data_IF_330854776776
#
_entry.id   IF_330854776776
#
_cell.length_a   1.000
_cell.length_b   1.000
_cell.length_c   1.000
_cell.angle_alpha   90.00
_cell.angle_beta   90.00
_cell.angle_gamma   90.00
#
_symmetry.space_group_name_H-M   'P 1'
#
loop_
_entity.id
_entity.type
_entity.pdbx_description
1 polymer ?
#
# COMPACT_ATOMS: atom_id res chain seq x y z
N UNK A 1 -0.37 52.01 37.06
CA UNK A 1 -1.75 52.31 36.39
C UNK A 1 -1.65 50.75 35.79
N UNK A 2 -2.17 49.93 36.14
CA UNK A 2 -1.82 48.72 35.46
C UNK A 2 -3.09 48.18 34.20
N UNK A 3 -2.69 48.04 32.86
CA UNK A 3 -3.82 47.26 32.08
C UNK A 3 -3.87 45.83 32.54
N UNK A 4 -5.50 46.21 32.90
CA UNK A 4 -6.33 44.32 33.19
C UNK A 4 -6.31 44.21 31.47
N UNK A 5 -5.43 42.68 31.43
CA UNK A 5 -5.90 42.25 30.27
C UNK A 5 -7.26 41.37 30.48
N UNK A 6 -8.49 42.21 29.74
CA UNK A 6 -9.61 41.76 29.30
C UNK A 6 -9.64 39.95 28.68
N UNK A 7 -9.60 39.11 29.60
CA UNK A 7 -9.95 37.67 29.62
C UNK A 7 -11.67 37.63 28.84
N UNK A 8 -11.32 37.42 27.37
CA UNK A 8 -12.74 37.04 26.72
C UNK A 8 -13.31 35.80 27.44
N UNK A 9 -14.58 36.68 27.31
CA UNK A 9 -15.50 35.89 28.23
C UNK A 9 -16.22 34.28 27.28
N UNK A 10 -16.06 32.94 28.19
CA UNK A 10 -15.64 31.78 27.27
C UNK A 10 -16.73 31.67 26.20
N UNK A 11 -17.94 32.64 25.60
CA UNK A 11 -18.70 33.18 24.43
C UNK A 11 -17.58 33.30 23.34
N UNK A 12 -17.17 34.26 23.63
CA UNK A 12 -16.15 35.13 22.69
C UNK A 12 -15.24 34.00 21.71
N UNK A 13 -14.96 33.23 22.43
CA UNK A 13 -13.39 32.16 21.79
C UNK A 13 -14.51 30.97 20.78
N UNK A 14 -15.78 30.83 21.66
CA UNK A 14 -16.26 29.59 20.75
C UNK A 14 -16.69 30.45 19.60
N UNK A 15 -17.21 31.41 19.58
CA UNK A 15 -18.26 32.36 18.19
C UNK A 15 -16.67 32.39 17.20
N UNK A 16 -15.34 32.90 17.62
CA UNK A 16 -14.49 33.59 16.61
C UNK A 16 -13.83 31.81 16.15
N UNK A 17 -13.67 30.60 16.55
CA UNK A 17 -13.96 29.59 16.53
C UNK A 17 -14.32 29.26 15.57
N UNK A 18 -16.16 29.26 15.28
CA UNK A 18 -16.75 29.16 14.40
C UNK A 18 -17.09 29.89 13.55
N UNK A 19 -15.91 30.84 12.87
CA UNK A 19 -15.79 31.94 11.64
C UNK A 19 -15.81 31.09 10.73
N UNK A 20 -16.34 31.42 9.47
CA UNK A 20 -16.30 30.71 8.15
C UNK A 20 -15.09 31.97 7.41
N UNK A 21 -14.51 32.92 8.17
CA UNK A 21 -13.25 33.46 7.75
C UNK A 21 -11.99 32.42 7.79
N UNK A 22 -12.17 31.70 9.43
CA UNK A 22 -11.28 31.07 9.94
C UNK A 22 -11.06 29.59 8.91
N UNK A 23 -12.45 28.98 8.73
CA UNK A 23 -12.74 27.74 7.76
C UNK A 23 -11.95 28.26 6.04
N UNK A 24 -12.39 29.31 5.89
CA UNK A 24 -11.52 29.90 4.29
C UNK A 24 -9.99 29.81 4.86
N UNK A 25 -9.41 30.57 5.42
CA UNK A 25 -7.73 30.31 5.93
C UNK A 25 -7.43 28.74 6.18
N UNK A 26 -8.09 28.24 6.77
CA UNK A 26 -7.89 26.42 7.01
C UNK A 26 -7.59 25.84 6.00
N UNK A 27 -8.74 26.20 4.70
CA UNK A 27 -8.96 24.98 3.89
C UNK A 27 -7.60 26.09 2.62
N UNK A 28 -7.50 27.24 2.41
CA UNK A 28 -6.05 27.38 2.14
C UNK A 28 -4.90 26.99 2.35
N UNK A 29 -4.30 27.02 3.74
CA UNK A 29 -3.52 26.27 4.34
C UNK A 29 -3.52 24.71 4.00
N UNK A 30 -4.55 23.73 4.07
CA UNK A 30 -4.57 22.44 3.81
C UNK A 30 -3.83 22.36 2.04
N UNK A 31 -4.54 23.58 0.98
CA UNK A 31 -4.55 23.28 -0.19
C UNK A 31 -2.82 23.65 -0.20
N UNK A 32 -2.50 24.80 0.41
CA UNK A 32 -1.17 25.39 0.43
C UNK A 32 0.14 24.01 1.29
N UNK A 33 -0.39 23.55 2.32
CA UNK A 33 0.18 22.14 2.79
C UNK A 33 0.33 21.00 1.87
N UNK A 34 -0.78 20.48 0.68
CA UNK A 34 -0.89 19.60 -0.39
C UNK A 34 0.28 19.98 -1.36
N UNK A 35 0.05 21.44 -1.86
CA UNK A 35 0.90 22.32 -2.86
C UNK A 35 2.70 21.67 -2.62
N UNK A 36 2.83 22.47 -0.83
CA UNK A 36 4.50 22.15 -0.58
C UNK A 36 4.92 20.58 -0.70
N UNK A 37 3.80 19.51 -0.54
CA UNK A 37 4.48 18.52 0.34
C UNK A 37 4.82 17.77 -1.50
N UNK A 38 3.89 18.17 -2.76
CA UNK A 38 4.53 18.35 -3.84
C UNK A 38 5.94 18.65 -4.50
N UNK A 39 5.94 19.91 -4.15
CA UNK A 39 7.10 20.71 -4.12
C UNK A 39 8.79 20.38 -3.26
N UNK A 40 8.69 20.04 -2.29
CA UNK A 40 9.91 20.02 -1.00
C UNK A 40 10.04 18.46 -0.55
N UNK A 41 9.29 17.57 -1.33
CA UNK A 41 9.73 16.24 -0.88
C UNK A 41 9.21 16.06 1.00
N UNK A 42 8.02 17.17 1.18
CA UNK A 42 8.19 17.65 2.98
C UNK A 42 7.45 16.06 3.32
N UNK A 43 7.06 15.68 5.27
CA UNK A 43 6.49 15.00 5.81
C UNK A 43 4.79 15.07 5.16
N UNK A 44 4.53 14.54 4.28
CA UNK A 44 3.13 14.65 4.10
C UNK A 44 2.09 14.56 5.06
N UNK A 45 2.57 13.33 5.97
CA UNK A 45 1.50 13.39 7.11
C UNK A 45 0.78 14.38 7.87
N UNK A 46 1.59 15.35 8.66
CA UNK A 46 1.85 16.27 9.22
C UNK A 46 1.47 17.32 8.58
N UNK A 47 1.63 17.35 7.13
CA UNK A 47 1.03 18.80 6.73
C UNK A 47 -0.53 18.85 6.35
N UNK A 48 -1.03 17.33 5.52
CA UNK A 48 -2.35 16.97 6.00
C UNK A 48 -2.84 16.95 7.15
N UNK A 49 -2.21 16.13 8.12
CA UNK A 49 -3.66 16.04 9.71
C UNK A 49 -3.36 17.54 10.37
N UNK A 50 -2.38 18.03 10.72
CA UNK A 50 -2.57 19.57 11.25
C UNK A 50 -3.90 20.27 10.77
N UNK A 51 -4.09 20.59 9.64
CA UNK A 51 -4.88 21.74 8.59
C UNK A 51 -6.44 20.71 8.94
N UNK A 52 -6.24 19.60 8.77
CA UNK A 52 -7.49 18.82 8.99
C UNK A 52 -8.30 18.35 10.37
N UNK A 53 -7.18 18.69 11.62
CA UNK A 53 -7.51 18.78 12.50
C UNK A 53 -8.31 19.85 12.99
N UNK A 54 -7.66 21.14 12.72
CA UNK A 54 -7.99 22.96 13.01
C UNK A 54 -9.31 22.77 12.20
N UNK A 55 -9.43 22.34 11.04
CA UNK A 55 -10.91 22.27 10.27
C UNK A 55 -12.10 21.39 10.83
N UNK A 56 -11.39 20.22 12.00
CA UNK A 56 -12.59 19.40 12.45
C UNK A 56 -13.06 20.30 13.88
N UNK A 57 -12.16 20.97 14.63
CA UNK A 57 -12.08 22.07 15.81
C UNK A 57 -13.07 23.21 15.33
N UNK A 58 -12.82 23.29 14.05
CA UNK A 58 -13.54 24.92 13.27
C UNK A 58 -14.76 24.63 13.21
N UNK A 59 -14.80 23.31 12.72
CA UNK A 59 -16.79 22.71 12.45
C UNK A 59 -17.41 22.35 13.63
N UNK A 60 -16.79 21.47 14.76
CA UNK A 60 -17.48 21.47 15.92
C UNK A 60 -17.91 22.47 16.70
N UNK A 61 -16.84 23.46 16.39
CA UNK A 61 -17.27 25.01 16.94
C UNK A 61 -18.88 25.76 16.23
N UNK A 62 -18.38 25.39 14.78
CA UNK A 62 -19.61 25.79 14.62
C UNK A 62 -20.93 24.90 14.56
N UNK A 63 -20.85 23.83 15.00
CA UNK A 63 -21.96 23.33 15.12
C UNK A 63 -22.01 23.43 16.67
N UNK A 64 -21.58 23.91 17.56
CA UNK A 64 -21.81 24.15 18.89
C UNK A 64 -22.14 25.66 18.96
N UNK A 65 -22.51 26.57 17.83
CA UNK A 65 -22.45 28.26 18.38
C UNK A 65 -23.10 28.29 17.47
N UNK A 66 -24.08 27.59 16.15
CA UNK A 66 -25.46 28.09 15.46
C UNK A 66 -26.33 27.18 15.69
N UNK A 67 -27.22 27.79 15.99
CA UNK A 67 -28.57 27.25 16.57
C UNK A 67 -29.71 26.54 15.11
N UNK A 68 -29.15 27.50 13.74
CA UNK A 68 -29.75 27.48 12.84
C UNK A 68 -29.38 25.87 12.27
N UNK A 69 -28.58 25.05 12.59
CA UNK A 69 -27.83 23.89 12.34
C UNK A 69 -28.83 22.62 13.69
N UNK A 70 -28.81 23.35 14.79
CA UNK A 70 -29.42 22.40 15.57
C UNK A 70 -31.05 22.10 15.79
N UNK A 71 -31.56 23.12 14.69
CA UNK A 71 -33.16 23.30 14.53
C UNK A 71 -33.32 22.52 13.19
N UNK A 72 -32.64 22.51 12.08
CA UNK A 72 -32.58 21.70 11.58
C UNK A 72 -31.94 20.46 10.97
N UNK A 73 -32.85 19.10 11.18
CA UNK A 73 -32.25 18.23 11.61
C UNK A 73 -31.55 17.59 10.07
N UNK A 74 -32.12 17.87 8.99
CA UNK A 74 -31.24 17.87 7.71
C UNK A 74 -29.53 18.21 7.46
N UNK A 75 -30.47 19.45 8.17
CA UNK A 75 -28.58 20.36 8.10
C UNK A 75 -27.76 19.81 9.02
N UNK A 76 -28.34 19.64 10.15
CA UNK A 76 -27.53 18.90 11.38
C UNK A 76 -26.95 17.86 11.22
N UNK A 77 -27.62 16.83 10.54
CA UNK A 77 -26.75 15.76 10.06
C UNK A 77 -25.82 15.53 9.08
N UNK A 78 -26.16 16.72 8.46
CA UNK A 78 -25.03 16.98 6.95
C UNK A 78 -23.15 17.74 7.20
N UNK A 79 -23.92 18.58 8.83
CA UNK A 79 -22.59 19.30 9.05
C UNK A 79 -22.04 17.90 10.46
N UNK A 80 -22.48 17.27 11.18
CA UNK A 80 -21.95 15.84 11.49
C UNK A 80 -21.49 15.04 10.44
N UNK A 81 -21.80 14.57 9.52
CA UNK A 81 -20.96 13.71 8.25
C UNK A 81 -20.16 14.40 7.93
N UNK A 82 -20.35 15.85 7.44
CA UNK A 82 -18.90 16.40 7.14
C UNK A 82 -17.40 16.88 8.64
N UNK A 83 -18.25 16.71 9.91
CA UNK A 83 -17.44 16.67 10.57
C UNK A 83 -16.63 15.43 11.02
N UNK A 84 -17.56 14.11 10.89
CA UNK A 84 -17.13 12.68 11.06
C UNK A 84 -16.03 12.28 9.52
N UNK A 85 -16.28 12.84 8.15
CA UNK A 85 -15.37 13.27 7.02
C UNK A 85 -13.91 13.69 7.34
N UNK A 86 -14.06 14.95 7.79
CA UNK A 86 -12.72 15.85 8.28
C UNK A 86 -11.89 14.49 8.96
N UNK A 87 -12.05 14.12 10.45
CA UNK A 87 -11.65 13.63 11.47
C UNK A 87 -11.17 12.23 11.27
N UNK A 88 -12.04 11.15 10.50
CA UNK A 88 -11.42 10.13 9.79
C UNK A 88 -10.91 10.58 8.82
N UNK A 89 -10.43 11.30 8.22
CA UNK A 89 -9.19 11.92 7.05
C UNK A 89 -8.39 11.93 8.02
N UNK A 90 -8.44 12.70 8.84
CA UNK A 90 -7.15 13.07 9.77
C UNK A 90 -6.71 11.91 10.56
N UNK A 91 -7.22 11.19 11.38
CA UNK A 91 -7.50 9.96 11.67
C UNK A 91 -6.85 8.89 11.22
N UNK A 92 -7.12 8.59 9.39
CA UNK A 92 -6.82 7.53 8.75
C UNK A 92 -5.35 8.31 7.91
N UNK A 93 -4.83 9.56 8.01
CA UNK A 93 -3.89 9.92 7.83
C UNK A 93 -2.37 9.59 8.80
N UNK A 94 -3.12 9.88 9.75
CA UNK A 94 -2.63 9.60 11.55
C UNK A 94 -1.96 7.80 11.39
N UNK A 95 -3.09 6.71 11.12
CA UNK A 95 -3.03 5.10 11.25
C UNK A 95 -2.72 4.29 10.32
N UNK A 96 -2.49 5.42 8.71
CA UNK A 96 -2.56 4.35 7.67
C UNK A 96 -1.28 3.92 7.68
N UNK A 97 -0.59 2.62 6.48
CA UNK A 97 0.23 2.29 6.16
C UNK A 97 0.36 2.05 4.62
N UNK A 98 1.22 1.96 3.85
CA UNK A 98 1.54 1.61 2.60
C UNK A 98 2.94 1.17 2.57
N UNK A 99 3.06 0.29 1.73
CA UNK A 99 4.28 -0.42 1.31
C UNK A 99 4.44 -1.91 0.53
N UNK A 100 5.59 -1.90 0.55
CA UNK A 100 5.89 -3.42 -1.10
C UNK A 100 7.02 -4.33 -0.02
N UNK A 101 6.37 -5.30 -0.93
CA UNK A 101 7.04 -6.79 -0.47
C UNK A 101 6.83 -7.48 -1.53
N UNK A 102 8.24 -8.16 -1.71
CA UNK A 102 8.38 -9.42 -2.86
C UNK A 102 8.41 -10.91 -2.44
N UNK A 103 7.83 -12.04 -2.70
CA UNK A 103 8.21 -12.98 -2.02
C UNK A 103 8.16 -13.85 -3.23
N UNK A 104 9.18 -15.05 -3.74
CA UNK A 104 9.35 -15.96 -4.19
C UNK A 104 8.30 -16.88 -4.26
N UNK A 105 8.11 -17.95 -5.14
CA UNK A 105 7.16 -18.87 -5.11
C UNK A 105 7.93 -20.04 -3.70
N UNK A 106 6.63 -20.19 -3.13
CA UNK A 106 6.96 -21.13 -1.54
C UNK A 106 7.66 -20.06 -0.29
N UNK A 107 7.75 -19.15 -1.02
CA UNK A 107 8.04 -18.15 0.45
C UNK A 107 6.76 -17.62 1.42
N UNK A 108 6.94 -17.21 2.40
CA UNK A 108 6.14 -16.82 3.92
C UNK A 108 6.19 -15.80 3.98
N UNK A 109 5.39 -14.54 3.38
CA UNK A 109 5.25 -13.09 4.33
C UNK A 109 5.49 -13.05 6.29
N UNK A 110 7.11 -12.62 6.18
CA UNK A 110 6.88 -12.89 7.86
C UNK A 110 6.62 -11.40 8.49
N UNK A 111 6.04 -10.39 8.00
CA UNK A 111 5.71 -9.11 8.20
C UNK A 111 7.18 -8.10 7.75
N UNK A 112 7.87 -8.56 7.15
CA UNK A 112 8.83 -7.62 6.38
C UNK A 112 8.89 -7.10 5.13
N UNK A 113 8.44 -5.57 5.62
CA UNK A 113 8.55 -4.58 3.98
C UNK A 113 9.81 -4.54 3.22
N UNK A 114 10.22 -4.36 1.87
CA UNK A 114 10.83 -4.14 1.54
C UNK A 114 10.73 -2.42 1.71
N UNK A 115 10.07 -1.87 1.30
CA UNK A 115 9.91 -0.31 1.45
C UNK A 115 8.54 -0.10 1.94
N UNK A 116 8.35 1.01 3.14
CA UNK A 116 7.36 1.58 3.65
C UNK A 116 6.66 2.77 3.76
N UNK A 117 5.55 3.02 4.28
CA UNK A 117 5.17 4.91 4.50
C UNK A 117 4.54 4.43 5.59
N UNK A 118 4.47 5.05 6.69
CA UNK A 118 3.20 5.02 8.14
C UNK A 118 3.02 6.13 8.18
N UNK A 119 1.80 6.18 8.83
CA UNK A 119 1.15 7.35 9.71
C UNK A 119 1.88 7.27 11.14
N UNK A 120 2.28 8.51 12.21
CA UNK A 120 2.97 8.43 12.88
C UNK A 120 2.28 8.07 14.12
N UNK A 121 1.15 7.27 14.04
CA UNK A 121 0.31 6.23 15.09
C UNK A 121 0.00 5.06 14.32
N UNK A 122 0.45 4.87 13.12
CA UNK A 122 0.49 3.23 12.74
C UNK A 122 1.11 2.49 14.24
N UNK A 123 0.29 1.70 14.17
CA UNK A 123 0.73 0.34 15.02
C UNK A 123 1.47 -0.82 14.16
N UNK A 124 2.24 -1.30 13.98
CA UNK A 124 2.19 -2.02 12.84
C UNK A 124 1.84 -3.76 13.81
N UNK A 125 1.15 -4.24 12.89
CA UNK A 125 1.09 -5.82 13.44
C UNK A 125 1.25 -6.68 12.23
N UNK A 126 1.89 -6.43 11.22
CA UNK A 126 2.00 -7.44 10.29
C UNK A 126 2.48 -8.84 10.33
N UNK A 127 3.10 -8.78 11.34
CA UNK A 127 3.32 -10.14 11.67
C UNK A 127 2.07 -11.71 11.95
N UNK A 128 0.83 -10.65 12.31
CA UNK A 128 -0.46 -11.34 11.92
C UNK A 128 -0.70 -11.65 11.20
N UNK A 129 -0.49 -11.20 9.60
CA UNK A 129 -1.31 -10.90 8.45
C UNK A 129 0.03 -11.98 7.83
N UNK A 130 0.90 -13.47 7.82
CA UNK A 130 0.92 -13.97 7.53
C UNK A 130 0.38 -15.15 6.36
N UNK A 131 1.43 -14.92 5.19
CA UNK A 131 0.62 -16.14 4.20
C UNK A 131 1.70 -16.22 3.24
N UNK A 132 1.42 -17.84 2.61
CA UNK A 132 2.71 -18.00 1.77
C UNK A 132 2.15 -17.51 0.39
N UNK A 133 3.31 -17.29 -0.79
CA UNK A 133 2.90 -17.16 -2.04
C UNK A 133 3.00 -18.63 -2.71
N UNK A 134 2.12 -18.36 -2.95
CA UNK A 134 1.81 -20.49 -4.12
C UNK A 134 2.41 -20.50 -5.46
N UNK A 135 2.79 -19.17 -5.87
CA UNK A 135 2.75 -18.42 -7.36
C UNK A 135 1.60 -18.00 -7.97
N UNK A 136 2.49 -17.45 -9.35
CA UNK A 136 0.91 -16.73 -9.86
C UNK A 136 1.04 -17.76 -11.47
N UNK A 137 0.29 -17.00 -12.12
CA UNK A 137 -0.51 -17.36 -13.68
C UNK A 137 -0.62 -15.59 -14.22
N UNK A 138 0.17 -15.48 -15.00
CA UNK A 138 -0.26 -14.32 -15.68
C UNK A 138 0.02 -14.52 -17.21
N UNK A 139 -1.41 -13.93 -17.71
CA UNK A 139 -1.83 -13.60 -19.32
C UNK A 139 -1.32 -12.69 -20.20
N UNK A 140 -0.41 -12.39 -20.92
CA UNK A 140 -0.20 -11.52 -22.04
C UNK A 140 -1.26 -11.78 -22.92
N UNK A 141 -1.49 -10.29 -24.00
CA UNK A 141 -2.13 -10.36 -25.09
C UNK A 141 -1.15 -9.96 -26.21
N UNK A 142 -1.12 -9.79 -27.23
CA UNK A 142 -0.52 -9.35 -28.20
C UNK A 142 0.41 -8.05 -27.83
N UNK A 143 1.17 -7.61 -28.16
CA UNK A 143 2.50 -6.44 -27.88
C UNK A 143 2.66 -6.85 -26.77
N UNK A 144 2.87 -7.69 -25.76
CA UNK A 144 3.50 -8.30 -24.55
C UNK A 144 2.42 -7.78 -23.72
N UNK A 145 1.18 -6.97 -23.63
CA UNK A 145 0.26 -6.50 -22.75
C UNK A 145 -0.09 -7.24 -22.03
N UNK A 146 0.06 -7.10 -20.93
CA UNK A 146 -0.55 -7.76 -19.41
C UNK A 146 -1.85 -7.84 -19.55
N UNK A 147 -2.81 -8.85 -19.12
CA UNK A 147 -3.84 -9.25 -19.49
C UNK A 147 -4.00 -9.52 -17.69
N UNK A 148 -5.09 -10.61 -17.15
CA UNK A 148 -5.39 -10.91 -16.07
C UNK A 148 -4.25 -11.71 -15.27
N UNK A 149 -3.90 -11.40 -14.24
CA UNK A 149 -3.33 -11.89 -12.98
C UNK A 149 -3.70 -12.82 -11.72
N UNK A 150 -3.59 -13.68 -12.08
CA UNK A 150 -3.70 -14.94 -10.54
C UNK A 150 -2.78 -15.38 -9.84
N UNK A 151 -2.52 -14.84 -8.46
CA UNK A 151 -1.45 -15.22 -7.65
C UNK A 151 -2.52 -16.28 -6.51
N UNK A 152 -1.90 -17.11 -6.41
CA UNK A 152 -2.06 -18.30 -4.91
C UNK A 152 -1.00 -18.24 -3.66
N UNK A 153 -2.43 -18.30 -2.65
CA UNK A 153 -1.99 -17.62 -1.61
C UNK A 153 -2.63 -18.90 -0.08
N UNK A 154 -1.64 -19.11 0.54
CA UNK A 154 -2.36 -19.87 1.25
C UNK A 154 -1.86 -19.48 2.68
N UNK A 155 -2.81 -19.48 4.06
CA UNK A 155 -2.43 -18.79 5.26
C UNK A 155 -3.28 -19.77 5.98
N UNK A 156 -3.13 -19.50 7.42
CA UNK A 156 -3.95 -19.93 8.82
C UNK A 156 -4.07 -19.72 8.89
N UNK A 157 -5.80 -19.50 9.57
CA UNK A 157 -6.37 -18.26 10.31
C UNK A 157 -6.68 -18.46 11.95
N UNK A 158 -7.01 -17.66 12.50
CA UNK A 158 -7.19 -17.44 13.83
C UNK A 158 -7.43 -18.92 14.57
N UNK A 159 -7.79 -19.59 13.97
CA UNK A 159 -8.45 -21.16 14.54
C UNK A 159 -7.19 -22.10 13.96
N UNK A 160 -6.37 -21.77 13.55
CA UNK A 160 -5.43 -22.36 12.60
C UNK A 160 -5.99 -22.98 11.54
N UNK A 161 -7.00 -23.31 10.78
CA UNK A 161 -7.51 -24.21 9.78
C UNK A 161 -6.50 -23.20 8.84
N UNK A 162 -6.28 -23.97 7.44
CA UNK A 162 -5.40 -24.15 6.41
C UNK A 162 -6.78 -23.32 5.68
N UNK A 163 -6.69 -21.87 4.83
CA UNK A 163 -7.14 -21.03 3.68
C UNK A 163 -6.43 -20.74 2.78
N UNK A 164 -7.11 -20.84 1.64
CA UNK A 164 -6.33 -20.38 0.41
C UNK A 164 -7.41 -19.80 -0.39
N UNK A 165 -6.83 -18.92 -1.02
CA UNK A 165 -6.91 -17.71 -1.87
C UNK A 165 -6.61 -17.36 -2.95
N UNK A 166 -7.16 -16.69 -3.87
CA UNK A 166 -6.24 -16.09 -5.05
C UNK A 166 -6.24 -14.65 -4.91
N UNK A 167 -5.22 -13.90 -5.75
CA UNK A 167 -5.24 -12.64 -5.56
C UNK A 167 -5.04 -12.22 -6.97
N UNK A 168 -5.66 -11.31 -6.95
CA UNK A 168 -6.22 -10.67 -8.80
C UNK A 168 -6.05 -9.44 -8.73
N UNK A 169 -5.86 -8.83 -9.99
CA UNK A 169 -5.76 -7.42 -10.32
C UNK A 169 -6.56 -6.24 -9.42
N UNK A 170 -7.73 -7.16 -9.26
CA UNK A 170 -8.49 -5.95 -8.28
C UNK A 170 -9.50 -6.55 -7.54
N UNK A 171 -8.86 -8.22 -6.55
CA UNK A 171 -9.65 -8.77 -5.81
C UNK A 171 -8.24 -8.87 -4.55
N UNK A 172 -7.88 -8.18 -3.35
CA UNK A 172 -7.13 -8.53 -2.38
C UNK A 172 -6.95 -9.27 -1.45
N UNK A 173 -5.56 -9.64 -0.89
CA UNK A 173 -5.96 -10.52 -0.16
C UNK A 173 -6.35 -9.70 1.32
N UNK A 174 -7.22 -9.95 2.03
CA UNK A 174 -7.46 -9.41 3.31
C UNK A 174 -7.35 -9.71 4.42
N UNK A 175 -6.01 -9.82 5.50
CA UNK A 175 -5.63 -10.14 6.49
C UNK A 175 -5.53 -9.20 7.46
N UNK A 176 -6.64 -9.27 8.67
CA UNK A 176 -6.56 -8.14 10.03
C UNK A 176 -6.46 -7.00 9.47
N UNK A 177 -7.13 -6.55 8.22
CA UNK A 177 -7.39 -5.33 7.98
C UNK A 177 -6.07 -4.66 6.84
N UNK A 178 -5.54 -5.49 6.50
CA UNK A 178 -4.40 -4.91 5.63
C UNK A 178 -4.67 -5.82 4.56
N UNK A 179 -4.35 -4.72 3.43
CA UNK A 179 -5.21 -5.65 1.74
C UNK A 179 -3.76 -5.94 0.72
N UNK A 180 -3.36 -6.69 0.48
CA UNK A 180 -2.72 -7.08 -0.32
C UNK A 180 -2.82 -7.49 -1.70
N UNK A 181 -2.36 -6.64 -2.41
CA UNK A 181 -2.41 -6.38 -3.97
C UNK A 181 -1.24 -7.10 -4.89
N UNK A 182 -0.75 -7.38 -5.49
CA UNK A 182 -0.19 -7.86 -6.54
C UNK A 182 -0.09 -6.56 -7.16
N UNK A 183 1.52 -6.21 -7.80
CA UNK A 183 1.98 -5.00 -8.32
C UNK A 183 2.58 -5.64 -9.43
N UNK A 184 3.04 -4.78 -10.74
CA UNK A 184 3.39 -4.93 -11.41
C UNK A 184 5.04 -5.75 -11.65
N UNK A 185 5.66 -5.65 -10.42
CA UNK A 185 6.60 -6.23 -10.57
C UNK A 185 6.66 -7.87 -10.13
N UNK A 186 7.38 -8.62 -10.93
CA UNK A 186 7.44 -9.86 -11.01
C UNK A 186 8.53 -10.54 -11.98
N UNK A 187 9.55 -11.39 -11.34
CA UNK A 187 10.11 -11.99 -12.04
C UNK A 187 10.85 -13.14 -11.78
N UNK A 188 12.59 -13.52 -12.30
CA UNK A 188 12.68 -15.12 -11.81
C UNK A 188 13.13 -14.99 -10.50
N UNK A 189 13.30 -15.90 -9.55
CA UNK A 189 13.85 -16.52 -8.54
C UNK A 189 15.27 -17.31 -8.14
N UNK A 190 16.24 -17.53 -8.77
CA UNK A 190 16.77 -18.47 -8.38
C UNK A 190 17.44 -19.05 -7.17
N UNK A 191 16.68 -20.04 -6.85
CA UNK A 191 16.80 -20.75 -5.64
C UNK A 191 18.31 -21.27 -5.24
N UNK A 192 18.71 -21.49 -4.24
CA UNK A 192 20.16 -21.87 -3.84
C UNK A 192 19.90 -22.29 -2.06
N UNK A 193 20.64 -23.38 -2.00
CA UNK A 193 21.25 -23.59 -1.10
C UNK A 193 22.39 -23.54 -0.44
N UNK A 194 22.61 -23.07 0.38
CA UNK A 194 24.16 -22.82 1.25
C UNK A 194 24.33 -23.19 2.31
N UNK A 195 25.10 -24.41 2.19
CA UNK A 195 26.35 -24.95 3.27
C UNK A 195 27.45 -24.75 3.41
N UNK A 196 27.08 -24.01 4.71
CA UNK A 196 28.52 -23.30 5.45
C UNK A 196 29.51 -23.91 6.11
N UNK A 197 30.68 -24.12 5.94
CA UNK A 197 31.92 -25.36 6.73
C UNK A 197 31.14 -24.54 8.59
N UNK A 198 30.54 -24.03 8.53
CA UNK A 198 30.35 -23.87 9.82
C UNK A 198 28.64 -23.25 10.23
N UNK A 199 27.65 -23.60 10.85
CA UNK A 199 26.59 -23.16 11.05
C UNK A 199 25.65 -23.97 10.33
N UNK A 200 24.12 -23.70 10.39
CA UNK A 200 23.02 -24.57 9.62
C UNK A 200 22.85 -24.10 8.58
N UNK A 201 22.92 -25.00 7.64
CA UNK A 201 22.34 -24.73 6.33
C UNK A 201 20.94 -23.98 5.91
N UNK A 202 21.56 -23.16 4.95
CA UNK A 202 20.34 -22.35 4.95
C UNK A 202 19.79 -22.44 3.31
N UNK A 203 18.58 -22.57 3.57
CA UNK A 203 18.18 -22.41 1.91
C UNK A 203 17.35 -20.68 1.69
N UNK A 204 17.58 -20.35 0.33
CA UNK A 204 16.98 -18.72 0.11
C UNK A 204 16.77 -18.81 -1.22
N UNK A 205 16.55 -17.61 -1.74
CA UNK A 205 15.98 -16.61 -3.73
C UNK A 205 16.88 -15.79 -3.16
N UNK A 206 17.00 -15.71 -4.55
CA UNK A 206 17.74 -14.12 -4.50
C UNK A 206 16.09 -13.64 -5.64
N UNK A 207 15.96 -12.35 -5.98
CA UNK A 207 14.95 -11.41 -6.68
C UNK A 207 15.49 -11.13 -7.89
N UNK A 208 15.51 -11.65 -9.66
CA UNK A 208 16.34 -10.76 -10.01
C UNK A 208 15.36 -9.78 -10.36
N UNK A 209 15.90 -9.03 -11.31
CA UNK A 209 14.67 -7.87 -11.75
C UNK A 209 13.74 -8.02 -12.29
N UNK A 210 12.66 -7.08 -12.35
CA UNK A 210 11.43 -7.69 -13.24
C UNK A 210 11.33 -7.94 -14.09
N UNK A 211 10.64 -9.16 -14.69
CA UNK A 211 10.53 -9.19 -16.34
C UNK A 211 8.81 -9.21 -16.65
N UNK A 212 8.66 -8.71 -17.83
CA UNK A 212 10.10 -8.70 -19.13
C UNK A 212 10.40 -6.51 -18.95
N UNK A 213 9.99 -6.23 -17.87
CA UNK A 213 10.77 -4.89 -18.00
C UNK A 213 12.19 -4.84 -17.87
N UNK A 214 12.89 -5.46 -17.76
CA UNK A 214 14.09 -5.97 -17.54
C UNK A 214 14.58 -6.93 -17.88
N UNK A 215 14.00 -7.59 -18.83
CA UNK A 215 14.50 -8.84 -20.35
C UNK A 215 16.20 -8.74 -19.97
N UNK A 216 16.96 -7.41 -20.52
CA UNK A 216 18.22 -8.04 -21.17
C UNK A 216 18.77 -7.46 -19.41
N UNK A 217 18.42 -7.12 -18.37
CA UNK A 217 19.36 -7.17 -17.18
C UNK A 217 18.80 -7.93 -16.49
N UNK A 218 18.63 -9.42 -16.14
CA UNK A 218 18.13 -10.25 -15.49
C UNK A 218 20.09 -10.49 -14.77
N UNK A 219 20.24 -9.85 -14.03
CA UNK A 219 21.76 -9.70 -13.20
C UNK A 219 21.22 -9.23 -12.00
N UNK A 220 22.03 -9.18 -10.62
CA UNK A 220 22.55 -8.05 -9.26
C UNK A 220 23.27 -8.60 -8.90
N UNK A 221 23.64 -7.92 -7.74
CA UNK A 221 24.75 -8.54 -6.80
C UNK A 221 24.06 -8.88 -5.78
N UNK A 222 24.47 -9.84 -4.42
CA UNK A 222 23.77 -10.36 -3.58
C UNK A 222 25.38 -10.57 -2.74
N UNK A 223 25.20 -11.29 -1.21
CA UNK A 223 25.91 -11.03 -0.27
C UNK A 223 25.40 -12.50 0.16
N UNK A 224 26.59 -13.07 0.29
CA UNK A 224 26.23 -14.93 1.10
C UNK A 224 25.92 -14.66 2.13
N UNK A 225 25.04 -15.02 2.50
CA UNK A 225 24.68 -15.12 4.12
C UNK A 225 25.81 -15.21 5.72
N UNK A 226 25.87 -14.69 6.52
CA UNK A 226 27.09 -14.78 7.38
C UNK A 226 28.55 -14.97 6.60
N UNK A 227 28.95 -13.84 5.17
CA UNK A 227 30.28 -14.04 5.08
C UNK A 227 29.98 -12.49 4.52
N UNK A 228 31.04 -11.96 4.09
CA UNK A 228 31.20 -10.69 3.31
C UNK A 228 31.49 -10.52 2.16
N UNK A 229 31.09 -12.52 1.29
CA UNK A 229 31.55 -12.72 0.35
C UNK A 229 30.33 -12.14 -0.88
N UNK A 230 30.83 -10.88 -1.47
CA UNK A 230 29.75 -10.49 -2.59
C UNK A 230 29.75 -11.49 -4.11
N UNK A 231 28.37 -11.93 -4.57
CA UNK A 231 28.40 -12.22 -5.72
C UNK A 231 27.51 -11.82 -6.66
N UNK A 232 27.92 -11.46 -7.61
CA UNK A 232 27.16 -11.44 -8.91
C UNK A 232 26.59 -12.66 -10.16
N UNK A 233 25.15 -12.52 -9.47
CA UNK A 233 24.43 -13.67 -10.16
C UNK A 233 23.74 -12.94 -11.38
N UNK A 234 23.64 -14.55 -12.47
CA UNK A 234 23.07 -13.53 -14.02
C UNK A 234 22.42 -14.79 -14.37
N UNK A 235 20.87 -15.11 -14.76
CA UNK A 235 20.20 -15.59 -15.04
C UNK A 235 20.54 -15.42 -16.51
N UNK A 236 20.70 -16.61 -17.64
CA UNK A 236 20.94 -16.86 -18.74
C UNK A 236 20.05 -18.01 -19.61
N UNK A 237 19.29 -17.61 -20.46
CA UNK A 237 18.53 -18.24 -21.55
C UNK A 237 18.63 -17.75 -22.49
N UNK A 238 18.52 -18.60 -23.58
CA UNK A 238 18.07 -18.09 -24.83
C UNK A 238 16.98 -19.00 -26.00
N UNK A 239 15.63 -18.08 -25.11
CA UNK A 239 14.00 -18.35 -25.33
C UNK A 239 13.83 -17.19 -25.39
N UNK A 240 12.53 -17.15 -26.13
CA UNK A 240 11.53 -16.12 -26.35
C UNK A 240 10.44 -16.76 -25.21
N UNK A 241 10.12 -15.95 -24.22
CA UNK A 241 9.21 -16.40 -23.07
C UNK A 241 7.88 -15.86 -23.62
N UNK A 242 7.60 -14.30 -24.34
CA UNK A 242 6.48 -13.74 -24.47
C UNK A 242 6.81 -13.33 -25.87
N UNK A 243 5.84 -13.76 -26.79
CA UNK A 243 5.98 -13.36 -27.90
C UNK A 243 5.13 -12.43 -28.26
N UNK A 244 5.34 -11.42 -28.97
CA UNK A 244 4.64 -9.89 -29.24
C UNK A 244 3.30 -10.15 -30.11
N UNK A 245 4.01 -11.39 -30.81
CA UNK A 245 2.57 -11.49 -32.46
C UNK A 245 1.43 -12.24 -32.02
N UNK A 246 1.70 -13.20 -30.58
CA UNK A 246 0.45 -14.12 -30.16
C UNK A 246 0.28 -14.00 -28.88
N UNK A 247 -0.79 -14.44 -28.22
CA UNK A 247 -1.33 -14.22 -26.94
C UNK A 247 -0.05 -15.60 -26.55
N UNK A 248 0.21 -14.86 -25.02
CA UNK A 248 1.39 -15.50 -23.90
C UNK A 248 1.06 -15.50 -22.66
N UNK A 249 1.81 -16.61 -21.90
CA UNK A 249 2.06 -16.75 -20.21
C UNK A 249 3.39 -16.32 -19.82
N UNK A 250 2.94 -15.91 -18.64
CA UNK A 250 4.27 -15.50 -18.12
C UNK A 250 4.93 -17.18 -17.59
N UNK A 251 6.07 -17.68 -18.12
CA UNK A 251 6.63 -19.59 -17.85
C UNK A 251 7.92 -18.98 -17.30
N UNK A 252 8.38 -20.58 -17.04
CA UNK A 252 10.26 -20.28 -16.43
C UNK A 252 10.65 -20.77 -18.44
N UNK A 253 11.84 -20.55 -18.76
CA UNK A 253 12.85 -20.56 -19.29
C UNK A 253 12.92 -22.45 -19.21
N UNK A 254 12.67 -23.24 -20.33
CA UNK A 254 13.18 -24.99 -20.55
C UNK A 254 14.23 -24.95 -20.30
N UNK A 255 15.45 -24.14 -20.87
CA UNK A 255 16.99 -24.60 -20.65
C UNK A 255 17.30 -23.41 -20.40
N UNK A 256 18.28 -23.07 -18.87
CA UNK A 256 18.57 -21.96 -18.64
C UNK A 256 19.89 -22.06 -17.16
N UNK A 257 20.87 -21.27 -17.54
CA UNK A 257 22.04 -21.03 -16.66
C UNK A 257 22.36 -20.04 -15.75
N UNK A 258 22.82 -20.18 -15.13
CA UNK A 258 23.15 -18.58 -14.22
C UNK A 258 24.86 -19.09 -14.07
N UNK A 259 24.87 -17.66 -14.33
CA UNK A 259 26.28 -17.33 -14.75
C UNK A 259 26.98 -16.36 -12.84
N UNK A 260 27.99 -17.39 -12.48
CA UNK A 260 27.67 -16.79 -10.94
C UNK A 260 29.41 -16.00 -10.94
N UNK A 261 29.35 -14.99 -10.68
CA UNK A 261 30.76 -14.05 -10.33
C UNK A 261 31.07 -14.40 -9.26
N UNK A 262 32.66 -14.71 -8.49
CA UNK A 262 32.92 -14.30 -7.48
C UNK A 262 34.76 -13.13 -7.41
N UNK A 263 34.53 -12.18 -7.32
CA UNK A 263 35.78 -11.56 -7.99
C UNK A 263 36.07 -11.87 -9.42
N UNK A 264 37.10 -12.53 -9.56
CA UNK A 264 37.58 -12.86 -11.33
C UNK A 264 36.93 -14.24 -11.96
N UNK A 265 36.48 -15.20 -10.28
CA UNK A 265 36.54 -16.47 -11.18
C UNK A 265 35.04 -16.54 -11.75
N UNK A 266 34.35 -16.72 -12.80
CA UNK A 266 32.87 -17.07 -13.30
C UNK A 266 32.97 -18.67 -13.47
N UNK A 267 31.66 -18.72 -12.86
CA UNK A 267 30.88 -20.37 -12.73
C UNK A 267 29.84 -20.31 -13.71
N UNK A 268 29.61 -21.42 -14.37
CA UNK A 268 28.58 -21.52 -14.76
C UNK A 268 27.67 -22.55 -14.16
N UNK A 269 26.40 -22.74 -13.55
CA UNK A 269 25.47 -23.39 -13.34
C UNK A 269 24.19 -23.92 -13.72
N UNK A 270 24.00 -25.01 -13.92
CA UNK A 270 22.67 -25.48 -14.23
C UNK A 270 22.09 -26.05 -12.81
N UNK A 271 20.73 -25.90 -12.65
CA UNK A 271 19.97 -26.51 -11.98
C UNK A 271 20.65 -28.21 -11.25
N UNK A 272 20.99 -28.15 -9.42
CA UNK A 272 21.45 -29.43 -9.25
C UNK A 272 23.54 -29.10 -8.65
N UNK A 273 23.50 -27.99 -9.72
CA UNK A 273 25.20 -27.94 -9.43
C UNK A 273 25.66 -26.88 -8.44
N UNK A 274 26.70 -27.09 -8.32
CA UNK A 274 27.43 -26.77 -7.04
C UNK A 274 28.79 -25.97 -7.20
N UNK A 275 29.20 -24.48 -6.52
CA UNK A 275 30.22 -24.17 -6.38
C UNK A 275 30.78 -24.46 -4.72
N UNK A 276 32.16 -24.64 -5.07
CA UNK A 276 32.75 -24.81 -3.56
C UNK A 276 33.15 -23.56 -3.04
N UNK A 277 33.15 -23.01 -2.52
CA UNK A 277 34.26 -22.05 -1.71
C UNK A 277 34.89 -22.07 0.02
N UNK A 278 36.02 -21.18 0.51
CA UNK A 278 36.48 -21.45 1.08
C UNK A 278 35.68 -21.12 2.49
N UNK A 279 34.25 -20.58 2.47
CA UNK A 279 33.21 -20.43 3.71
C UNK A 279 32.55 -21.78 3.58
N UNK A 280 32.24 -22.57 2.49
CA UNK A 280 31.11 -23.67 2.57
C UNK A 280 30.88 -23.88 0.91
N UNK A 281 30.02 -24.51 1.17
CA UNK A 281 29.09 -24.51 -0.89
C UNK A 281 27.98 -24.30 -0.90
N UNK A 282 27.86 -23.38 -1.96
CA UNK A 282 26.86 -23.41 -2.65
C UNK A 282 25.77 -23.72 -3.81
N UNK A 283 25.04 -24.44 -3.51
CA UNK A 283 24.02 -25.40 -4.56
C UNK A 283 23.10 -24.31 -4.98
N UNK A 284 23.20 -24.53 -6.42
CA UNK A 284 22.58 -23.76 -7.28
C UNK A 284 20.92 -24.78 -7.21
N UNK A 285 19.33 -25.26 -6.59
CA UNK A 285 19.02 -25.63 -7.02
C UNK A 285 17.90 -26.16 -7.78
N UNK A 286 17.08 -24.56 -8.41
CA UNK A 286 16.41 -24.58 -9.62
C UNK A 286 15.84 -22.93 -9.03
N UNK A 287 15.27 -22.33 -10.55
CA UNK A 287 14.46 -21.70 -10.90
C UNK A 287 13.57 -21.96 -10.17
N UNK A 288 12.68 -20.32 -9.73
CA UNK A 288 11.61 -20.32 -9.33
C UNK A 288 10.89 -18.58 -10.22
N UNK A 289 9.90 -18.59 -9.40
CA UNK A 289 9.43 -17.05 -9.71
C UNK A 289 8.54 -16.43 -8.38
N UNK A 290 9.09 -15.37 -8.38
CA UNK A 290 9.16 -14.20 -7.26
C UNK A 290 7.41 -12.39 -8.07
N UNK A 291 7.26 -13.00 -6.66
CA UNK A 291 5.61 -11.59 -6.99
C UNK A 291 6.12 -10.71 -5.78
N UNK A 292 5.69 -9.50 -6.44
CA UNK A 292 5.80 -7.79 -5.94
C UNK A 292 4.63 -7.99 -4.96
N UNK A 293 4.13 -7.34 -4.31
CA UNK A 293 2.78 -6.93 -3.50
C UNK A 293 3.30 -5.63 -2.74
N UNK A 294 1.41 -4.70 -3.09
CA UNK A 294 1.66 -3.63 -2.50
C UNK A 294 0.36 -4.01 -1.36
N UNK A 295 0.63 -3.17 -0.16
CA UNK A 295 0.42 -3.70 0.93
C UNK A 295 -0.62 -2.27 1.57
N UNK A 296 -1.88 -2.02 1.68
CA UNK A 296 -2.76 -0.79 2.54
C UNK A 296 -3.29 -1.13 3.60
N UNK A 297 -3.16 -0.22 4.11
CA UNK A 297 -3.80 -0.88 6.15
C UNK A 297 -4.73 1.39 5.81
N UNK A 298 -6.03 1.01 6.17
CA UNK A 298 -6.17 2.41 6.80
C UNK A 298 -8.25 1.68 7.12
N UNK A 299 -7.98 1.95 8.13
CA UNK A 299 -9.62 1.51 8.64
C UNK A 299 -10.55 2.48 8.67
N UNK A 300 -10.12 3.44 8.49
CA UNK A 300 -11.51 4.58 8.63
C UNK A 300 -12.50 4.13 7.23
N UNK A 301 -11.44 3.95 5.98
CA UNK A 301 -12.59 3.90 4.53
C UNK A 301 -13.69 3.42 4.83
N UNK A 302 -14.26 2.57 5.37
CA UNK A 302 -15.46 2.03 5.06
C UNK A 302 -16.12 2.83 6.15
N UNK A 303 -15.83 3.90 7.00
CA UNK A 303 -16.52 4.71 7.84
C UNK A 303 -16.42 5.77 6.79
N UNK A 304 -15.60 6.40 6.12
CA UNK A 304 -15.42 7.67 4.98
C UNK A 304 -16.20 7.55 4.19
N UNK A 305 -16.75 6.47 3.69
CA UNK A 305 -17.61 5.84 2.37
C UNK A 305 -19.36 6.10 3.49
N UNK A 306 -19.25 5.69 4.31
CA UNK A 306 -20.77 5.73 5.14
C UNK A 306 -20.75 7.26 5.27
N UNK A 307 -19.91 8.09 6.00
CA UNK A 307 -20.09 9.44 6.52
C UNK A 307 -20.75 10.28 5.29
N UNK A 308 -20.00 9.73 3.65
CA UNK A 308 -19.92 10.49 2.41
C UNK A 308 -21.87 10.42 1.89
N UNK A 309 -22.43 8.91 2.31
CA UNK A 309 -23.62 8.55 1.52
C UNK A 309 -24.52 9.42 2.95
N UNK A 310 -24.36 9.52 3.69
CA UNK A 310 -25.07 9.96 4.87
C UNK A 310 -24.80 11.51 4.62
N UNK A 311 -23.96 11.96 4.73
CA UNK A 311 -24.02 13.40 3.83
C UNK A 311 -24.50 13.48 2.47
N UNK A 312 -24.08 12.85 1.68
CA UNK A 312 -25.27 12.92 0.02
C UNK A 312 -26.86 12.75 0.51
N UNK A 313 -27.12 11.53 0.88
CA UNK A 313 -28.44 11.13 1.41
C UNK A 313 -29.24 12.30 2.26
N UNK A 314 -28.34 13.38 3.45
CA UNK A 314 -29.01 14.40 4.01
C UNK A 314 -29.53 15.83 3.84
N UNK A 315 -28.71 15.86 2.35
CA UNK A 315 -28.07 17.27 1.65
C UNK A 315 -29.58 16.87 0.74
N UNK A 316 -29.75 15.77 0.01
CA UNK A 316 -30.68 15.46 -1.18
C UNK A 316 -32.12 15.44 -0.15
N UNK A 317 -32.14 14.96 1.14
CA UNK A 317 -33.52 15.07 2.08
C UNK A 317 -33.90 16.53 2.23
N UNK A 318 -32.34 17.41 2.44
CA UNK A 318 -33.39 18.88 2.75
C UNK A 318 -33.68 19.60 1.02
N UNK A 319 -33.40 19.31 0.78
CA UNK A 319 -33.55 19.94 -1.34
C UNK A 319 -34.83 19.63 -1.55
N UNK A 320 -35.13 18.52 -1.15
CA UNK A 320 -36.58 17.48 -1.36
C UNK A 320 -37.95 18.28 -0.64
N UNK A 321 -37.07 18.46 0.58
CA UNK A 321 -37.87 19.24 1.81
C UNK A 321 -38.62 20.83 1.23
N UNK A 322 -37.49 21.19 0.96
CA UNK A 322 -37.64 22.52 0.48
C UNK A 322 -38.34 22.77 -0.76
N UNK A 323 -38.06 21.59 -1.72
CA UNK A 323 -38.82 22.14 -3.22
C UNK A 323 -40.31 21.18 -2.79
N UNK A 324 -40.18 20.35 -2.35
CA UNK A 324 -42.02 19.66 -2.12
C UNK A 324 -42.72 21.11 -1.45
N UNK A 325 -42.16 21.93 -0.20
CA UNK A 325 -42.54 23.09 0.00
C UNK A 325 -43.16 24.31 -0.76
N UNK A 326 -42.31 24.36 -1.60
CA UNK A 326 -43.30 25.18 -3.14
C UNK A 326 -43.61 24.74 -3.98
N UNK A 327 -44.91 24.31 -4.17
CA UNK A 327 -45.71 23.81 -5.86
C UNK A 327 -44.68 24.64 -6.77
N UNK A 328 -44.88 23.81 -7.61
CA UNK A 328 -44.65 24.63 -9.18
C UNK A 328 -45.77 25.34 -9.50
N UNK A 329 -45.54 27.00 -9.37
CA UNK A 329 -46.99 27.98 -9.79
C UNK A 329 -46.26 28.13 -11.16
N UNK A 330 -47.09 26.90 -12.04
CA UNK A 330 -46.90 26.98 -12.94
C UNK A 330 -47.90 27.31 -13.56
N UNK A 331 -48.67 28.80 -14.18
CA UNK A 331 -49.14 29.44 -14.46
C UNK A 331 -48.08 30.57 -15.67
N UNK A 332 -49.23 30.35 -16.68
CA UNK A 332 -48.83 30.66 -18.17
C UNK A 332 -49.01 32.13 -17.98
#
# INVERSE_FOLDING_TARGET
MQTFAVIPARGDWLAAAASSRVTLVLLALLAAGIGATYALDADVTFALSAPLGLLALNLAAAIAANPVFRRNTALLVFHLALLALVVLAAAGRLTYLKGQLELAEGEVFNGQLTQSEAGRWHRSQLERAQFANEGFTIRYEKGVNRAETRNGVRWLDDNGALQRAVIGDINPLVLHGYRFYTSSNKGFAPVFVWHPTGGALRRGTINLPSYPVHEYRQALEWQLPGTNTTLWTMLQFDEVLLDPEQVSQFRLPEKHNLVVRIGEARHELAPGESISLPQGMLVYERLSTWMGYTVFYDWTLPWLFAACLLAVASMAWHFWQKCAAQPWDGDA
#
